data_IF_240717967451
#
_entry.id   IF_240717967451
#
_cell.length_a   1.000
_cell.length_b   1.000
_cell.length_c   1.000
_cell.angle_alpha   90.00
_cell.angle_beta   90.00
_cell.angle_gamma   90.00
#
_symmetry.space_group_name_H-M   'P 1'
#
loop_
_entity.id
_entity.type
_entity.pdbx_description
1 polymer ?
#
# COMPACT_ATOMS: atom_id res chain seq x y z
N UNK A 1 39.91 -23.94 6.38
CA UNK A 1 38.97 -23.54 7.25
C UNK A 1 37.61 -23.27 6.43
N UNK A 2 36.48 -23.55 7.06
CA UNK A 2 35.08 -23.30 6.33
C UNK A 2 34.82 -24.98 5.63
N UNK A 3 35.10 -26.22 6.51
CA UNK A 3 34.90 -27.77 5.97
C UNK A 3 33.37 -27.46 5.84
N UNK A 4 32.54 -27.10 7.08
CA UNK A 4 30.61 -27.32 7.36
C UNK A 4 30.46 -26.55 5.82
N UNK A 5 30.73 -25.39 5.52
CA UNK A 5 29.95 -24.12 4.62
C UNK A 5 30.36 -25.18 3.14
N UNK A 6 31.81 -25.77 3.05
CA UNK A 6 31.94 -26.48 1.96
C UNK A 6 31.26 -27.36 1.42
N UNK A 7 31.04 -28.78 2.77
CA UNK A 7 30.31 -29.96 2.70
C UNK A 7 28.85 -29.24 2.45
N UNK A 8 28.13 -28.28 3.04
CA UNK A 8 26.79 -27.55 2.85
C UNK A 8 26.43 -27.12 1.23
N UNK A 9 27.31 -26.55 0.54
CA UNK A 9 27.19 -26.24 -0.43
C UNK A 9 27.49 -27.11 -1.93
N UNK A 10 28.45 -28.11 -1.53
CA UNK A 10 28.14 -29.09 -2.67
C UNK A 10 27.57 -30.21 -2.29
N UNK A 11 26.45 -30.52 -0.96
CA UNK A 11 25.50 -30.99 -1.05
C UNK A 11 24.16 -30.48 -1.84
N UNK A 12 24.30 -29.32 -1.57
CA UNK A 12 23.03 -28.67 -1.97
C UNK A 12 22.94 -28.74 -3.99
N UNK A 13 24.47 -28.09 -3.74
CA UNK A 13 24.27 -28.06 -5.63
C UNK A 13 23.85 -29.31 -6.51
N UNK A 14 25.24 -30.41 -5.82
CA UNK A 14 24.93 -31.81 -6.82
C UNK A 14 23.60 -32.09 -6.86
N UNK A 15 22.80 -31.89 -5.35
CA UNK A 15 21.09 -32.06 -5.80
C UNK A 15 20.56 -31.14 -6.14
N UNK A 16 20.72 -30.13 -6.43
CA UNK A 16 20.38 -29.11 -7.65
C UNK A 16 20.21 -29.66 -8.87
N UNK A 17 21.85 -29.68 -9.49
CA UNK A 17 22.01 -30.35 -10.52
C UNK A 17 21.31 -31.40 -10.93
N UNK A 18 21.40 -32.83 -9.85
CA UNK A 18 20.61 -34.01 -10.54
C UNK A 18 18.75 -33.62 -10.82
N UNK A 19 18.32 -32.86 -9.76
CA UNK A 19 17.26 -32.53 -10.36
C UNK A 19 17.07 -31.64 -11.64
N UNK A 20 17.82 -30.80 -12.38
CA UNK A 20 17.99 -30.45 -12.87
C UNK A 20 18.26 -31.47 -14.20
N UNK A 21 18.81 -32.47 -14.03
CA UNK A 21 19.50 -33.19 -15.01
C UNK A 21 18.30 -34.14 -15.11
N UNK A 22 17.53 -34.59 -14.23
CA UNK A 22 16.36 -35.64 -14.46
C UNK A 22 14.45 -34.93 -14.85
N UNK A 23 14.76 -33.57 -14.29
CA UNK A 23 13.35 -33.24 -14.46
C UNK A 23 13.78 -31.97 -15.20
N UNK A 24 14.73 -31.57 -15.73
CA UNK A 24 14.74 -30.11 -15.89
C UNK A 24 14.53 -28.83 -14.91
N UNK A 25 14.40 -28.76 -13.73
CA UNK A 25 14.03 -28.38 -12.96
C UNK A 25 14.57 -28.23 -11.30
N UNK A 26 14.38 -27.71 -11.07
CA UNK A 26 14.54 -27.82 -9.39
C UNK A 26 14.15 -26.24 -8.32
N UNK A 27 14.21 -26.46 -7.29
CA UNK A 27 13.28 -25.30 -6.90
C UNK A 27 14.91 -24.34 -6.15
N UNK A 28 14.78 -23.24 -6.67
CA UNK A 28 15.00 -22.14 -6.78
C UNK A 28 16.29 -22.03 -7.67
N UNK A 29 15.75 -22.68 -8.71
CA UNK A 29 16.59 -22.63 -10.30
C UNK A 29 16.77 -21.27 -10.69
N UNK A 30 16.00 -19.76 -9.97
CA UNK A 30 16.38 -18.82 -10.57
C UNK A 30 18.14 -18.63 -10.01
N UNK A 31 18.68 -19.04 -8.82
CA UNK A 31 19.96 -18.78 -8.77
C UNK A 31 21.12 -19.21 -9.55
N UNK A 32 20.63 -20.21 -10.32
CA UNK A 32 21.15 -20.50 -11.58
C UNK A 32 21.10 -19.56 -12.91
N UNK A 33 20.38 -18.66 -12.67
CA UNK A 33 19.74 -17.36 -14.34
C UNK A 33 21.18 -17.66 -15.10
N UNK A 34 22.04 -17.11 -14.14
CA UNK A 34 22.99 -16.97 -15.33
C UNK A 34 23.66 -17.58 -16.26
N UNK A 35 23.71 -18.84 -15.47
CA UNK A 35 24.50 -20.13 -15.86
C UNK A 35 23.61 -20.37 -17.50
N UNK A 36 21.89 -20.22 -16.89
CA UNK A 36 21.09 -20.76 -17.41
C UNK A 36 21.00 -20.18 -19.16
N UNK A 37 21.10 -18.44 -19.04
CA UNK A 37 21.28 -17.35 -19.95
C UNK A 37 22.78 -17.11 -20.63
N UNK A 38 23.89 -18.15 -20.02
CA UNK A 38 24.89 -17.85 -20.82
C UNK A 38 26.01 -17.00 -20.67
N UNK A 39 25.26 -15.76 -19.52
CA UNK A 39 25.55 -14.45 -19.09
C UNK A 39 27.17 -14.38 -18.35
N UNK A 40 27.65 -13.43 -18.65
CA UNK A 40 29.05 -12.92 -18.09
C UNK A 40 28.55 -12.77 -16.46
N UNK A 41 29.64 -12.82 -15.52
CA UNK A 41 30.14 -12.10 -13.60
C UNK A 41 29.74 -11.59 -14.17
N UNK A 42 28.74 -11.20 -13.14
CA UNK A 42 28.29 -9.12 -12.70
C UNK A 42 27.09 -8.57 -13.84
N UNK A 43 27.09 -9.23 -15.00
CA UNK A 43 26.12 -8.72 -15.76
C UNK A 43 24.82 -8.38 -15.20
N UNK A 44 24.21 -7.61 -15.79
CA UNK A 44 22.57 -7.33 -15.38
C UNK A 44 21.52 -8.41 -15.80
N UNK A 45 21.01 -8.91 -14.75
CA UNK A 45 19.91 -9.72 -15.50
C UNK A 45 18.55 -9.02 -16.66
N UNK A 46 18.23 -10.20 -17.67
CA UNK A 46 17.02 -9.52 -18.11
C UNK A 46 15.68 -9.14 -17.30
N UNK A 47 15.18 -7.91 -17.67
CA UNK A 47 14.09 -7.52 -16.76
C UNK A 47 12.98 -7.29 -17.53
N UNK A 48 11.76 -6.77 -17.14
CA UNK A 48 10.42 -6.59 -17.99
C UNK A 48 11.22 -5.21 -18.65
N UNK A 49 11.70 -4.69 -18.69
CA UNK A 49 12.16 -3.25 -19.33
C UNK A 49 12.98 -3.72 -20.74
N UNK A 50 13.48 -4.90 -20.92
CA UNK A 50 13.93 -5.36 -22.30
C UNK A 50 13.29 -6.05 -22.83
N UNK A 51 12.35 -6.27 -22.19
CA UNK A 51 11.05 -6.64 -23.27
C UNK A 51 9.91 -5.45 -24.34
N UNK A 52 10.20 -4.30 -23.42
CA UNK A 52 9.55 -3.28 -24.16
C UNK A 52 10.75 -2.87 -25.27
N UNK A 53 10.07 -1.88 -26.23
CA UNK A 53 10.58 -1.07 -27.74
C UNK A 53 11.35 0.04 -26.66
N UNK A 54 12.57 -0.03 -27.10
CA UNK A 54 13.41 1.19 -26.85
C UNK A 54 12.39 2.61 -26.93
N UNK A 55 11.52 3.05 -27.54
CA UNK A 55 10.53 3.75 -27.33
C UNK A 55 9.53 4.08 -26.36
N UNK A 56 9.65 3.42 -25.20
CA UNK A 56 8.34 2.76 -24.47
C UNK A 56 8.38 4.23 -23.20
N UNK A 57 7.06 4.65 -23.12
CA UNK A 57 7.19 5.64 -21.74
C UNK A 57 7.23 4.93 -20.66
N UNK A 58 7.67 5.35 -19.56
CA UNK A 58 7.70 5.15 -18.17
C UNK A 58 7.09 5.84 -17.38
N UNK A 59 6.09 5.50 -16.79
CA UNK A 59 5.37 6.34 -15.54
C UNK A 59 5.65 6.15 -14.39
N UNK A 60 6.56 6.61 -13.56
CA UNK A 60 6.58 6.62 -12.22
C UNK A 60 5.79 7.39 -10.90
N UNK A 61 4.87 6.41 -10.85
CA UNK A 61 3.08 6.48 -9.50
C UNK A 61 4.26 7.04 -8.20
N UNK A 62 3.62 7.79 -7.65
CA UNK A 62 4.31 7.95 -6.20
C UNK A 62 6.12 8.23 -6.16
N UNK A 63 6.69 9.01 -7.22
CA UNK A 63 8.22 8.95 -7.60
C UNK A 63 8.99 9.24 -6.54
N UNK A 64 8.40 10.09 -5.32
CA UNK A 64 9.46 9.79 -4.35
C UNK A 64 9.80 9.04 -3.06
N UNK A 65 8.69 7.95 -3.37
CA UNK A 65 8.66 6.74 -2.59
C UNK A 65 9.59 5.66 -3.67
N UNK A 66 8.93 6.04 -5.01
CA UNK A 66 9.74 4.75 -5.68
C UNK A 66 10.70 5.02 -6.18
N UNK A 67 11.29 6.14 -6.24
CA UNK A 67 13.07 6.24 -6.66
C UNK A 67 13.70 5.68 -5.70
N UNK A 68 13.45 6.32 -4.24
CA UNK A 68 14.16 5.62 -3.11
C UNK A 68 14.30 4.16 -3.00
N UNK A 69 12.88 3.75 -3.58
CA UNK A 69 12.90 2.29 -3.13
C UNK A 69 14.01 1.44 -4.71
N UNK A 70 13.76 1.98 -5.59
CA UNK A 70 14.39 1.51 -6.50
C UNK A 70 16.12 1.51 -6.50
N UNK A 71 16.68 2.33 -5.93
CA UNK A 71 17.87 2.77 -5.82
C UNK A 71 18.19 1.74 -4.22
N UNK A 72 17.37 1.41 -3.09
CA UNK A 72 17.47 0.51 -2.40
C UNK A 72 17.64 -1.24 -2.73
N UNK A 73 16.75 -1.57 -3.89
CA UNK A 73 16.75 -3.01 -4.17
C UNK A 73 17.56 -3.68 -3.83
N UNK A 74 18.97 -2.79 -5.01
CA UNK A 74 20.04 -4.30 -5.27
C UNK A 74 20.48 -4.34 -4.06
N UNK A 75 21.38 -3.27 -3.58
CA UNK A 75 21.78 -3.24 -1.94
C UNK A 75 21.15 -4.26 -0.71
N UNK A 76 19.56 -4.07 -0.91
CA UNK A 76 19.05 -4.78 0.09
C UNK A 76 19.28 -6.68 -0.41
N UNK A 77 19.42 -7.11 -1.60
CA UNK A 77 19.10 -8.27 -2.20
C UNK A 77 20.64 -8.83 -2.21
N UNK A 78 22.03 -8.04 -2.25
CA UNK A 78 23.19 -8.69 -2.21
C UNK A 78 22.93 -8.71 -0.56
N UNK A 79 22.99 -7.85 0.18
CA UNK A 79 23.25 -8.31 1.29
C UNK A 79 22.59 -9.45 1.90
N UNK A 80 21.50 -9.65 1.65
CA UNK A 80 20.70 -10.81 1.93
C UNK A 80 21.28 -11.76 1.71
N UNK A 81 21.99 -12.28 -0.12
CA UNK A 81 22.61 -13.17 -0.72
C UNK A 81 23.81 -13.05 -0.16
N UNK A 82 24.42 -12.26 0.13
CA UNK A 82 26.01 -12.72 0.58
C UNK A 82 26.13 -13.32 1.91
N UNK A 83 25.53 -13.37 2.71
CA UNK A 83 25.13 -14.02 3.52
C UNK A 83 24.84 -15.45 3.64
N UNK A 84 23.76 -15.60 2.52
CA UNK A 84 23.74 -17.46 2.15
C UNK A 84 24.75 -17.53 1.56
N UNK A 85 25.66 -16.95 0.42
CA UNK A 85 27.24 -17.28 0.03
C UNK A 85 27.98 -17.86 1.23
N UNK A 86 28.57 -17.24 1.92
CA UNK A 86 29.17 -17.08 2.99
C UNK A 86 29.01 -18.11 3.49
N UNK A 87 27.82 -18.59 3.89
CA UNK A 87 27.60 -19.29 4.98
C UNK A 87 27.32 -20.99 4.04
N UNK A 88 27.68 -20.47 2.62
CA UNK A 88 27.85 -21.76 1.69
C UNK A 88 26.48 -22.33 1.68
N UNK A 89 25.15 -21.73 1.85
CA UNK A 89 24.19 -22.22 1.21
C UNK A 89 23.44 -22.19 -0.61
N UNK A 90 24.54 -21.23 -1.16
CA UNK A 90 24.88 -20.43 -2.76
C UNK A 90 25.74 -20.30 -3.40
N UNK A 91 26.01 -21.09 -4.45
CA UNK A 91 27.32 -20.21 -5.05
C UNK A 91 27.15 -18.79 -5.68
N UNK A 92 28.22 -18.52 -5.05
CA UNK A 92 28.45 -16.93 -5.78
C UNK A 92 27.69 -16.22 -6.86
N UNK A 93 27.52 -17.46 -7.98
CA UNK A 93 26.83 -16.78 -9.56
C UNK A 93 25.04 -16.81 -8.49
N UNK A 94 24.92 -16.80 -7.56
CA UNK A 94 23.47 -16.43 -7.34
C UNK A 94 23.53 -14.84 -7.18
N UNK A 95 24.37 -14.43 -6.86
CA UNK A 95 24.21 -12.86 -6.66
C UNK A 95 24.09 -12.07 -7.87
N UNK A 96 24.18 -12.81 -9.20
CA UNK A 96 23.75 -12.66 -10.41
C UNK A 96 22.97 -12.30 -10.98
N UNK A 97 21.53 -13.07 -9.92
CA UNK A 97 20.30 -13.46 -10.06
C UNK A 97 20.05 -11.86 -9.26
N UNK A 98 19.44 -11.07 -9.66
CA UNK A 98 19.76 -9.58 -8.84
C UNK A 98 18.74 -8.70 -9.43
N UNK A 99 17.99 -8.19 -8.97
CA UNK A 99 17.69 -6.57 -9.07
C UNK A 99 18.74 -6.13 -9.93
N UNK A 100 17.86 -5.29 -10.54
CA UNK A 100 19.09 -4.13 -11.57
C UNK A 100 19.46 -2.84 -10.36
N UNK A 101 20.70 -2.41 -10.69
CA UNK A 101 21.20 -1.26 -10.00
C UNK A 101 20.60 -0.21 -10.57
N UNK A 102 20.83 0.96 -10.18
CA UNK A 102 20.00 2.05 -10.22
C UNK A 102 20.64 2.81 -11.21
N UNK A 103 21.70 2.87 -11.83
CA UNK A 103 22.31 3.15 -12.70
C UNK A 103 22.12 2.23 -14.01
N UNK A 104 21.67 1.25 -14.10
CA UNK A 104 21.33 -0.29 -14.78
C UNK A 104 19.70 0.53 -15.09
N UNK A 105 18.94 0.57 -14.39
CA UNK A 105 18.08 1.08 -14.82
C UNK A 105 17.91 2.56 -15.03
N UNK A 106 18.52 3.53 -15.17
CA UNK A 106 18.43 4.63 -15.53
C UNK A 106 19.34 4.82 -17.22
N UNK A 107 19.64 3.66 -17.34
CA UNK A 107 20.20 3.52 -18.68
C UNK A 107 19.61 2.77 -19.61
N UNK A 108 18.48 2.48 -19.09
CA UNK A 108 17.23 1.85 -20.02
C UNK A 108 15.90 2.38 -19.56
N UNK A 109 16.42 3.45 -19.22
CA UNK A 109 14.82 4.75 -19.39
C UNK A 109 15.01 5.66 -20.32
N UNK A 110 14.32 5.72 -21.09
CA UNK A 110 14.27 6.88 -22.23
C UNK A 110 13.28 8.12 -21.95
N UNK A 111 12.24 7.84 -21.87
CA UNK A 111 11.20 8.63 -21.14
C UNK A 111 10.73 8.28 -20.16
N UNK A 112 10.46 9.12 -18.92
CA UNK A 112 9.82 8.92 -17.64
C UNK A 112 9.08 9.89 -17.28
N UNK A 113 7.94 10.15 -16.77
CA UNK A 113 7.07 10.85 -16.19
C UNK A 113 6.81 10.39 -14.77
N UNK A 114 7.67 11.05 -14.09
CA UNK A 114 7.48 11.23 -12.23
C UNK A 114 6.21 11.65 -12.10
N UNK A 115 5.01 11.10 -11.06
CA UNK A 115 3.93 11.49 -10.78
C UNK A 115 4.08 11.59 -9.02
N UNK A 116 4.10 12.04 -8.54
CA UNK A 116 3.89 12.65 -7.35
C UNK A 116 3.53 14.17 -6.70
N UNK A 117 2.56 14.36 -5.61
CA UNK A 117 2.17 15.59 -4.86
C UNK A 117 3.71 16.35 -4.41
N UNK A 118 4.43 15.37 -3.83
CA UNK A 118 5.63 16.17 -3.42
C UNK A 118 7.09 15.30 -4.43
N UNK A 119 7.25 15.81 -5.02
CA UNK A 119 8.30 15.54 -5.59
C UNK A 119 9.70 15.63 -5.10
N UNK A 120 10.75 14.31 -5.31
CA UNK A 120 11.88 14.11 -4.31
C UNK A 120 13.20 14.88 -5.28
N UNK A 121 14.17 15.39 -5.11
CA UNK A 121 15.58 16.28 -5.74
C UNK A 121 15.80 15.90 -6.66
N UNK A 122 15.90 14.11 -6.99
CA UNK A 122 16.22 13.30 -7.74
C UNK A 122 15.11 13.46 -9.34
N UNK A 123 13.86 13.80 -9.20
CA UNK A 123 12.80 14.12 -10.04
C UNK A 123 12.87 15.26 -10.90
N UNK A 124 13.10 16.02 -9.72
CA UNK A 124 12.91 17.94 -9.89
C UNK A 124 14.21 17.89 -10.87
N UNK A 125 15.48 17.47 -10.31
CA UNK A 125 16.77 17.62 -11.37
C UNK A 125 16.56 16.95 -12.48
N UNK A 126 15.84 15.67 -12.73
CA UNK A 126 16.24 15.07 -13.99
C UNK A 126 14.78 15.25 -14.65
N UNK A 127 13.72 16.27 -14.64
CA UNK A 127 13.15 16.90 -14.86
C UNK A 127 13.23 18.01 -15.85
N UNK A 128 14.59 18.63 -15.27
CA UNK A 128 15.15 20.11 -16.06
C UNK A 128 14.07 21.35 -16.00
N UNK A 129 13.20 21.64 -14.88
CA UNK A 129 12.10 22.49 -14.60
C UNK A 129 11.05 22.12 -15.39
N UNK A 130 10.98 21.20 -16.23
CA UNK A 130 9.48 20.71 -16.87
C UNK A 130 8.61 20.13 -16.04
N UNK A 131 8.45 21.31 -14.97
CA UNK A 131 7.27 20.45 -14.13
C UNK A 131 5.63 20.80 -14.46
N UNK A 132 5.15 19.97 -14.42
CA UNK A 132 3.45 20.00 -14.79
C UNK A 132 2.95 20.01 -14.04
N UNK A 133 2.21 21.62 -12.99
CA UNK A 133 1.09 21.31 -11.63
C UNK A 133 -0.57 20.76 -12.10
N UNK A 134 -0.96 20.12 -11.70
CA UNK A 134 -2.36 19.81 -11.56
C UNK A 134 -2.84 19.74 -10.35
N UNK A 135 -3.18 20.91 -9.97
CA UNK A 135 -3.75 21.40 -8.38
C UNK A 135 -5.05 21.59 -8.32
N UNK A 136 -6.42 21.06 -9.46
CA UNK A 136 -7.39 21.71 -9.52
C UNK A 136 -8.06 20.04 -9.43
N UNK A 137 -9.20 19.71 -8.52
CA UNK A 137 -9.61 18.53 -8.70
C UNK A 137 -11.07 18.68 -9.38
N UNK A 138 -11.00 17.51 -9.85
CA UNK A 138 -12.81 17.20 -10.66
C UNK A 138 -14.09 17.97 -10.03
N UNK A 139 -14.06 17.44 -8.35
CA UNK A 139 -15.00 17.76 -7.89
C UNK A 139 -15.41 18.84 -7.06
N UNK A 140 -14.25 20.02 -7.35
CA UNK A 140 -13.89 21.59 -6.78
C UNK A 140 -13.46 21.34 -5.31
N UNK A 141 -13.14 19.96 -4.88
CA UNK A 141 -12.53 20.19 -3.32
C UNK A 141 -11.34 20.67 -3.57
N UNK A 142 -11.33 21.56 -2.33
CA UNK A 142 -10.09 22.20 -2.02
C UNK A 142 -9.02 21.39 -1.08
N UNK A 143 -7.81 22.05 -1.01
CA UNK A 143 -6.83 21.92 -0.05
C UNK A 143 -7.18 21.84 2.33
N UNK A 144 -7.07 21.22 2.41
CA UNK A 144 -7.59 21.56 3.57
C UNK A 144 -7.79 23.07 4.33
N UNK A 145 -8.37 23.20 5.00
CA UNK A 145 -8.16 24.33 6.31
C UNK A 145 -6.75 23.25 7.65
N UNK A 146 -5.40 24.33 7.99
CA UNK A 146 -4.77 24.19 8.49
C UNK A 146 -4.90 25.17 9.83
N UNK A 147 -4.64 24.57 10.98
CA UNK A 147 -4.78 25.42 12.42
C UNK A 147 -3.31 24.70 13.00
N UNK A 148 -2.78 25.87 13.84
CA UNK A 148 -1.66 25.41 14.50
C UNK A 148 -2.03 25.76 16.23
N UNK A 149 -2.09 24.64 16.67
CA UNK A 149 -2.14 24.81 18.04
C UNK A 149 -0.94 24.39 19.21
N UNK A 150 -0.95 24.50 20.14
CA UNK A 150 0.52 24.56 21.37
C UNK A 150 -0.40 23.21 21.57
N UNK A 151 1.23 23.08 21.93
CA UNK A 151 1.95 21.02 22.34
C UNK A 151 1.08 20.92 23.72
N UNK A 152 1.07 21.73 24.68
CA UNK A 152 0.81 21.59 26.36
C UNK A 152 -0.28 20.98 26.84
N UNK A 153 -1.60 21.33 26.15
CA UNK A 153 -2.77 20.20 26.27
C UNK A 153 -3.52 19.92 24.95
N UNK A 154 -2.58 18.81 23.77
CA UNK A 154 -2.75 18.91 22.71
C UNK A 154 -3.59 17.32 23.06
N UNK A 155 -3.41 16.44 24.09
CA UNK A 155 -4.38 15.29 23.83
C UNK A 155 -5.72 16.10 24.62
N UNK A 156 -6.25 16.33 25.42
CA UNK A 156 -7.13 17.30 25.69
C UNK A 156 -8.42 17.57 24.85
N UNK A 157 -7.54 19.11 24.15
CA UNK A 157 -8.16 19.60 23.27
C UNK A 157 -8.56 19.19 21.90
N UNK A 158 -7.36 17.55 21.44
CA UNK A 158 -7.76 16.90 20.71
C UNK A 158 -9.24 16.00 20.65
N UNK A 159 -9.19 15.44 22.02
CA UNK A 159 -10.66 15.46 22.32
C UNK A 159 -12.15 15.67 22.09
N UNK A 160 -11.38 16.97 22.63
CA UNK A 160 -12.72 17.43 22.31
C UNK A 160 -13.08 17.79 20.50
N UNK A 161 -12.01 18.03 19.92
CA UNK A 161 -12.05 18.12 18.02
C UNK A 161 -12.64 16.96 17.29
N UNK A 162 -12.35 15.34 18.10
CA UNK A 162 -12.95 14.17 17.99
C UNK A 162 -14.66 13.99 17.96
N UNK A 163 -14.55 14.66 19.63
CA UNK A 163 -16.26 14.91 20.14
C UNK A 163 -17.08 15.91 19.12
N UNK A 164 -16.45 16.53 18.04
CA UNK A 164 -16.80 17.45 17.53
C UNK A 164 -17.36 16.91 16.09
N UNK A 165 -16.46 16.16 15.63
CA UNK A 165 -16.47 15.58 14.35
C UNK A 165 -17.69 14.46 14.84
N UNK A 166 -16.96 13.20 15.80
CA UNK A 166 -18.29 12.20 16.07
C UNK A 166 -20.23 12.53 15.91
N UNK A 167 -19.99 13.44 16.53
CA UNK A 167 -21.51 14.36 16.48
C UNK A 167 -22.16 14.96 15.07
N UNK A 168 -20.92 14.90 14.09
CA UNK A 168 -21.07 14.61 12.60
C UNK A 168 -20.97 13.66 12.10
N UNK A 169 -20.78 12.48 12.51
CA UNK A 169 -20.69 11.23 11.83
C UNK A 169 -19.69 11.72 11.10
N UNK A 170 -18.46 12.35 11.19
CA UNK A 170 -17.15 12.19 10.51
C UNK A 170 -16.32 11.77 11.03
N UNK A 171 -14.97 10.94 10.29
CA UNK A 171 -13.79 10.29 11.16
C UNK A 171 -12.98 11.34 11.35
N UNK A 172 -11.67 10.63 11.92
CA UNK A 172 -10.44 11.60 12.30
C UNK A 172 -9.14 10.81 12.30
N UNK A 173 -8.47 10.76 11.62
CA UNK A 173 -7.13 10.50 11.70
C UNK A 173 -5.97 11.22 12.63
N UNK A 174 -4.86 10.73 13.13
CA UNK A 174 -4.29 10.96 14.35
C UNK A 174 -2.75 10.34 14.17
N UNK A 175 -1.81 11.27 13.52
CA UNK A 175 -0.80 10.58 13.68
C UNK A 175 -0.22 11.28 14.79
N UNK A 176 1.27 10.49 15.50
CA UNK A 176 1.75 10.06 16.41
C UNK A 176 3.26 10.54 16.15
N UNK A 177 4.67 10.12 16.74
CA UNK A 177 5.94 9.66 16.79
C UNK A 177 6.14 8.91 17.19
N UNK A 178 5.79 8.08 18.20
CA UNK A 178 5.91 6.88 18.91
C UNK A 178 4.97 5.58 18.86
N UNK A 179 5.18 4.80 18.86
CA UNK A 179 4.20 3.41 19.19
C UNK A 179 3.94 3.73 20.91
N UNK A 180 4.25 3.71 21.59
CA UNK A 180 3.98 3.92 23.53
C UNK A 180 2.89 5.46 22.96
N UNK A 181 3.26 6.39 22.60
CA UNK A 181 2.18 7.26 22.61
C UNK A 181 0.79 7.60 21.95
N UNK A 182 0.82 6.28 20.66
CA UNK A 182 -0.27 6.29 19.79
C UNK A 182 -0.83 5.02 20.29
N UNK A 183 -0.70 4.16 21.30
CA UNK A 183 -1.09 3.08 22.35
C UNK A 183 -1.83 3.83 23.51
N UNK A 184 -0.89 4.43 24.32
CA UNK A 184 -1.53 5.20 25.16
C UNK A 184 -2.41 6.44 25.26
N UNK A 185 -2.26 6.83 23.44
CA UNK A 185 -3.58 7.91 23.48
C UNK A 185 -4.78 6.76 22.97
N UNK A 186 -4.44 5.73 22.17
CA UNK A 186 -5.77 5.15 21.93
C UNK A 186 -6.53 4.47 23.38
N UNK A 187 -5.38 3.93 24.65
CA UNK A 187 -6.00 3.53 25.90
C UNK A 187 -6.60 4.18 26.02
N UNK A 188 -6.12 5.59 26.33
CA UNK A 188 -7.05 7.09 27.16
C UNK A 188 -8.19 7.29 26.29
N UNK A 189 -8.36 7.28 24.66
CA UNK A 189 -9.39 7.68 24.48
C UNK A 189 -10.50 6.81 24.36
N UNK A 190 -10.22 5.52 24.38
CA UNK A 190 -10.85 4.03 24.50
C UNK A 190 -12.01 4.17 25.75
N UNK A 191 -11.02 4.49 27.39
CA UNK A 191 -11.60 4.65 28.34
C UNK A 191 -12.33 6.08 28.55
N UNK A 192 -12.60 7.09 28.17
CA UNK A 192 -13.30 8.28 28.12
C UNK A 192 -14.33 8.15 26.65
N UNK A 193 -14.46 6.92 26.38
CA UNK A 193 -15.89 6.51 25.42
C UNK A 193 -15.86 6.32 23.90
N UNK A 194 -14.95 6.68 23.16
CA UNK A 194 -14.36 7.34 22.10
C UNK A 194 -13.98 6.13 20.95
N UNK A 195 -14.76 5.42 20.10
CA UNK A 195 -14.78 4.65 19.28
C UNK A 195 -13.65 4.33 18.68
N UNK A 196 -12.19 4.09 19.16
CA UNK A 196 -10.91 4.12 18.51
C UNK A 196 -10.12 3.04 18.40
N UNK A 197 -8.86 2.82 17.32
CA UNK A 197 -8.42 1.91 16.75
C UNK A 197 -6.92 2.91 16.57
N UNK A 198 -5.78 1.82 17.05
CA UNK A 198 -4.59 2.20 16.38
C UNK A 198 -3.89 1.18 15.29
N UNK A 199 -3.31 2.01 14.59
CA UNK A 199 -3.14 1.36 13.22
C UNK A 199 -1.78 0.73 13.49
N UNK A 200 -1.17 -0.49 14.38
CA UNK A 200 0.41 -0.47 13.94
C UNK A 200 1.21 -1.04 12.88
N UNK A 201 2.13 -0.51 12.94
CA UNK A 201 3.50 -0.56 11.91
C UNK A 201 3.44 -2.20 11.53
N UNK A 202 3.21 -3.20 12.51
CA UNK A 202 3.43 -4.67 12.02
C UNK A 202 2.42 -5.74 11.85
N UNK A 203 1.16 -4.99 11.30
CA UNK A 203 -0.05 -5.74 10.70
C UNK A 203 0.31 -5.55 9.59
N UNK A 204 -0.52 -7.61 9.43
CA UNK A 204 -0.46 -7.82 7.65
C UNK A 204 -0.95 -6.71 6.82
N UNK A 205 -0.73 -6.76 5.58
CA UNK A 205 -1.49 -6.02 4.58
C UNK A 205 -3.03 -6.25 4.79
N UNK A 206 -3.60 -7.31 4.55
CA UNK A 206 -5.21 -7.57 4.86
C UNK A 206 -5.61 -7.11 6.00
N UNK A 207 -5.04 -7.30 7.27
CA UNK A 207 -5.51 -7.20 8.25
C UNK A 207 -5.95 -5.05 8.48
N UNK A 208 -4.87 -4.47 7.92
CA UNK A 208 -4.83 -3.01 7.81
C UNK A 208 -5.83 -2.08 6.90
N UNK A 209 -6.26 -3.27 5.87
CA UNK A 209 -7.34 -3.12 4.91
C UNK A 209 -8.98 -3.15 5.66
N UNK A 210 -8.90 -4.23 6.75
CA UNK A 210 -10.22 -4.32 6.70
C UNK A 210 -10.21 -3.20 8.13
N UNK A 211 -9.10 -2.87 8.86
CA UNK A 211 -9.20 -1.58 9.77
C UNK A 211 -9.64 -0.69 9.29
N UNK A 212 -9.09 -0.44 7.47
CA UNK A 212 -9.60 1.17 7.21
C UNK A 212 -10.97 0.74 6.52
N UNK A 213 -11.31 -0.44 6.34
CA UNK A 213 -12.98 -0.65 5.84
C UNK A 213 -13.68 0.22 7.38
N UNK A 214 -13.59 -0.80 8.37
CA UNK A 214 -14.04 -0.42 9.47
C UNK A 214 -14.61 0.88 9.75
N UNK A 215 -13.27 1.63 9.42
CA UNK A 215 -13.15 3.17 9.69
C UNK A 215 -14.39 3.99 8.96
N UNK A 216 -14.47 3.64 7.68
CA UNK A 216 -15.52 3.70 6.68
C UNK A 216 -16.94 3.60 7.14
N UNK A 217 -17.02 2.49 7.17
CA UNK A 217 -18.26 1.94 7.72
C UNK A 217 -18.54 2.32 9.04
N UNK A 218 -17.86 2.52 9.52
CA UNK A 218 -17.97 3.44 11.19
C UNK A 218 -18.18 2.60 12.14
N UNK A 219 -17.42 1.29 12.25
CA UNK A 219 -17.88 0.99 13.29
C UNK A 219 -16.60 1.54 14.62
N UNK A 220 -15.75 1.79 13.91
CA UNK A 220 -15.02 3.24 14.96
C UNK A 220 -14.69 4.40 14.42
N UNK A 221 -14.82 5.61 15.24
CA UNK A 221 -14.37 6.79 14.49
C UNK A 221 -12.97 7.42 13.97
N UNK A 222 -12.29 7.17 14.90
CA UNK A 222 -10.71 7.70 15.49
C UNK A 222 -9.65 6.80 14.91
N UNK A 223 -8.88 6.84 14.04
CA UNK A 223 -7.49 5.92 13.57
C UNK A 223 -6.32 6.87 14.04
N UNK A 224 -5.52 5.77 15.20
CA UNK A 224 -4.51 6.56 15.40
C UNK A 224 -3.28 5.85 15.02
N UNK A 225 -2.64 6.44 14.58
CA UNK A 225 -0.89 5.42 13.60
C UNK A 225 0.34 6.78 13.77
N UNK A 226 1.73 5.95 13.34
CA UNK A 226 2.26 7.20 13.14
C UNK A 226 2.94 6.92 11.96
N UNK A 227 2.73 6.51 11.13
CA UNK A 227 2.96 6.37 9.80
C UNK A 227 1.36 6.39 8.75
N UNK A 228 0.57 7.43 8.56
CA UNK A 228 -0.48 6.83 8.02
C UNK A 228 -0.21 7.51 6.26
N UNK A 229 0.41 7.74 6.18
CA UNK A 229 0.76 7.97 4.59
C UNK A 229 1.15 6.73 3.78
N UNK A 230 1.04 5.43 4.06
CA UNK A 230 1.06 4.05 3.64
C UNK A 230 -0.68 4.36 2.37
N UNK A 231 0.18 3.74 0.98
CA UNK A 231 -1.11 3.93 -0.18
C UNK A 231 -2.20 3.26 0.58
N UNK A 232 -3.24 3.50 -0.26
CA UNK A 232 -4.96 2.80 -0.60
C UNK A 232 -5.23 3.42 0.92
N UNK A 233 -4.98 4.61 1.22
CA UNK A 233 -6.40 5.85 2.43
C UNK A 233 -6.78 6.63 1.80
N UNK A 234 -7.45 6.13 0.87
CA UNK A 234 -8.92 7.29 0.05
C UNK A 234 -10.22 7.53 1.49
N UNK A 235 -10.19 7.84 2.22
CA UNK A 235 -11.25 8.36 2.88
C UNK A 235 -11.96 9.61 2.80
N UNK A 236 -12.77 9.27 1.95
CA UNK A 236 -13.86 10.96 1.88
C UNK A 236 -14.68 11.24 3.27
N UNK A 237 -15.05 10.02 4.33
CA UNK A 237 -15.42 10.35 5.64
C UNK A 237 -14.90 10.71 6.58
N UNK A 238 -12.99 11.24 6.70
CA UNK A 238 -12.49 11.86 7.26
C UNK A 238 -12.48 13.37 7.20
N UNK A 239 -13.16 13.83 7.86
CA UNK A 239 -12.44 15.40 7.85
C UNK A 239 -11.68 16.40 8.41
N UNK A 240 -10.59 15.43 9.56
CA UNK A 240 -9.85 16.11 10.06
C UNK A 240 -8.70 14.97 10.13
N UNK A 241 -7.47 15.88 10.04
CA UNK A 241 -6.22 14.70 10.47
C UNK A 241 -5.28 15.66 11.98
N UNK A 242 -4.94 15.52 12.75
CA UNK A 242 -4.48 15.99 13.58
C UNK A 242 -3.09 15.30 13.57
N UNK A 243 -1.65 16.24 13.78
CA UNK A 243 -0.52 15.97 13.39
C UNK A 243 -0.03 16.12 15.14
N UNK A 244 0.41 15.30 16.35
CA UNK A 244 0.55 15.52 17.30
C UNK A 244 2.06 15.53 17.17
N UNK A 245 2.92 16.62 18.36
CA UNK A 245 4.28 16.95 18.07
C UNK A 245 4.57 17.29 16.66
N UNK A 246 4.40 18.17 15.75
CA UNK A 246 4.72 18.84 14.74
C UNK A 246 5.81 19.24 14.30
N UNK A 247 6.20 19.75 15.29
CA UNK A 247 7.47 20.22 15.38
C UNK A 247 8.79 19.59 15.81
N UNK A 248 8.53 18.46 15.86
CA UNK A 248 9.77 17.35 16.23
C UNK A 248 10.27 17.25 14.79
N UNK A 249 11.23 17.72 14.20
CA UNK A 249 12.31 17.28 12.99
C UNK A 249 11.95 16.13 12.99
N UNK A 250 12.03 15.37 11.23
CA UNK A 250 12.32 13.56 11.48
C UNK A 250 11.83 13.57 10.23
N UNK A 251 11.66 12.46 9.73
CA UNK A 251 11.44 11.99 8.16
C UNK A 251 9.79 12.26 8.61
N UNK A 252 9.11 11.79 9.40
CA UNK A 252 7.35 12.02 9.79
C UNK A 252 7.21 13.22 9.84
N UNK A 253 7.89 14.52 9.56
CA UNK A 253 7.30 15.91 10.21
C UNK A 253 8.40 16.38 9.00
N UNK A 254 8.72 15.85 8.05
CA UNK A 254 9.30 16.55 6.76
C UNK A 254 8.37 17.47 5.95
N UNK A 255 8.94 18.50 5.33
CA UNK A 255 7.85 19.27 4.13
C UNK A 255 6.87 18.64 3.50
N UNK A 256 7.35 17.45 2.85
CA UNK A 256 6.94 15.94 2.30
C UNK A 256 6.19 15.52 2.71
N UNK A 257 6.31 14.72 4.22
CA UNK A 257 5.02 13.87 4.68
C UNK A 257 4.32 14.65 5.52
N UNK A 258 4.34 16.21 5.76
CA UNK A 258 3.22 17.23 6.58
C UNK A 258 2.18 17.05 5.35
N UNK A 259 2.68 17.66 3.74
CA UNK A 259 2.05 17.95 2.45
C UNK A 259 1.01 16.73 2.42
N UNK A 260 1.97 15.75 2.36
CA UNK A 260 0.98 13.85 2.10
C UNK A 260 0.09 13.93 3.46
N UNK A 261 0.51 14.13 4.64
CA UNK A 261 -0.77 13.90 5.82
C UNK A 261 -1.68 15.24 5.39
N UNK A 262 -1.39 16.06 4.87
CA UNK A 262 -2.59 17.10 4.87
C UNK A 262 -3.72 16.79 3.76
N UNK A 263 -2.79 16.01 2.68
CA UNK A 263 -4.04 15.31 1.70
C UNK A 263 -4.93 14.64 2.40
N UNK A 264 -4.78 14.02 2.89
CA UNK A 264 -5.83 12.65 3.71
C UNK A 264 -6.98 13.55 4.34
N UNK A 265 -6.82 14.88 4.82
CA UNK A 265 -8.38 15.75 4.46
C UNK A 265 -8.44 16.33 3.45
N UNK A 266 -8.44 16.15 2.15
CA UNK A 266 -8.69 17.44 1.37
C UNK A 266 -9.53 16.34 0.56
N UNK A 267 -10.14 15.08 0.60
CA UNK A 267 -11.26 14.28 0.02
C UNK A 267 -12.66 14.50 0.79
N UNK A 268 -12.97 15.57 1.91
CA UNK A 268 -14.07 15.74 2.40
C UNK A 268 -13.61 17.80 2.44
N UNK A 269 -15.31 17.87 2.03
CA UNK A 269 -15.70 19.64 2.14
C UNK A 269 -15.09 19.97 3.53
N UNK A 270 -15.33 19.61 4.71
CA UNK A 270 -15.27 20.03 6.08
C UNK A 270 -13.35 19.89 6.19
N UNK A 271 -13.02 19.31 5.44
CA UNK A 271 -11.17 18.84 5.33
C UNK A 271 -10.40 20.21 6.60
N UNK A 272 -10.22 19.65 7.75
CA UNK A 272 -9.21 20.33 8.51
C UNK A 272 -8.08 19.40 9.33
N UNK A 273 -7.02 19.94 9.03
CA UNK A 273 -5.54 19.50 9.60
C UNK A 273 -4.93 20.38 11.24
N UNK A 274 -4.74 19.96 11.80
CA UNK A 274 -4.69 20.52 13.44
C UNK A 274 -2.96 19.96 13.29
N UNK A 275 -2.10 21.21 13.65
CA UNK A 275 -0.77 20.65 14.12
C UNK A 275 -0.31 21.58 15.52
N UNK A 276 -0.35 20.48 16.27
CA UNK A 276 0.59 20.45 17.84
C UNK A 276 1.56 20.84 17.63
N UNK A 277 1.96 21.87 17.66
CA UNK A 277 3.48 22.55 17.92
C UNK A 277 3.89 23.13 19.03
N UNK A 278 5.22 23.40 19.55
CA UNK A 278 5.66 25.09 20.23
C UNK A 278 6.00 25.80 19.60
N UNK A 279 6.78 25.43 18.45
CA UNK A 279 7.47 25.79 17.30
C UNK A 279 7.11 25.62 16.15
N UNK A 280 7.35 26.78 15.36
CA UNK A 280 7.18 27.06 13.75
C UNK A 280 8.42 26.36 13.43
N UNK A 281 8.87 25.10 12.36
CA UNK A 281 9.69 24.65 12.03
C UNK A 281 9.57 25.03 10.76
N UNK A 282 11.18 25.34 9.77
CA UNK A 282 11.06 25.28 8.83
C UNK A 282 10.22 24.41 7.74
N UNK A 283 9.74 23.15 7.91
CA UNK A 283 9.26 22.10 7.34
C UNK A 283 7.66 22.58 7.35
N UNK A 284 6.56 22.64 8.44
CA UNK A 284 5.85 22.92 8.69
C UNK A 284 5.68 24.78 8.11
N UNK A 285 6.31 25.47 8.33
CA UNK A 285 5.84 26.89 7.26
C UNK A 285 5.95 26.45 5.63
N UNK A 286 7.04 25.95 5.25
CA UNK A 286 7.02 25.42 3.89
C UNK A 286 5.38 24.79 3.74
N UNK A 287 5.31 24.12 4.56
CA UNK A 287 4.42 22.77 4.15
C UNK A 287 2.88 23.76 4.14
N UNK A 288 2.82 24.26 4.88
CA UNK A 288 1.85 25.58 5.29
C UNK A 288 1.01 26.51 4.26
N UNK A 289 2.66 26.57 3.64
CA UNK A 289 2.72 28.01 2.51
C UNK A 289 2.15 27.51 1.51
N UNK A 290 2.73 25.96 0.91
CA UNK A 290 2.48 25.60 -0.30
C UNK A 290 0.55 24.67 -0.17
N UNK A 291 0.37 24.25 0.41
CA UNK A 291 -1.20 24.27 1.06
C UNK A 291 -2.34 25.08 0.85
N UNK A 292 -1.88 26.27 1.64
CA UNK A 292 -2.56 27.68 1.25
C UNK A 292 -2.40 28.27 0.02
N UNK A 293 -1.17 27.67 -0.92
CA UNK A 293 -1.66 28.33 -2.11
C UNK A 293 -2.46 27.47 -2.80
N UNK A 294 -1.81 26.48 -2.62
CA UNK A 294 -2.90 25.13 -3.35
C UNK A 294 -4.70 25.33 -3.22
N UNK A 295 -5.53 25.80 -1.97
CA UNK A 295 -6.38 26.30 -1.52
C UNK A 295 -6.97 27.26 -2.07
N UNK A 296 -5.96 28.44 -2.05
CA UNK A 296 -6.31 29.77 -2.97
C UNK A 296 -6.25 29.72 -4.33
N UNK A 297 -5.65 28.99 -5.05
CA UNK A 297 -5.92 28.83 -6.53
C UNK A 297 -7.27 27.97 -6.60
N UNK A 298 -7.64 27.02 -6.25
CA UNK A 298 -8.75 25.67 -6.34
C UNK A 298 -9.83 26.81 -5.84
N UNK A 299 -9.92 27.73 -4.75
CA UNK A 299 -11.33 28.22 -4.58
C UNK A 299 -11.35 29.40 -5.17
N UNK A 300 -10.27 30.17 -6.21
CA UNK A 300 -10.47 31.27 -7.30
C UNK A 300 -10.92 30.11 -8.83
N UNK A 301 -10.89 29.29 -8.91
CA UNK A 301 -11.24 28.66 -9.93
C UNK A 301 -12.14 28.27 -9.57
N UNK A 302 -12.68 27.48 -8.46
CA UNK A 302 -14.49 27.00 -8.24
C UNK A 302 -15.17 28.36 -8.42
N UNK A 303 -14.61 29.64 -7.61
CA UNK A 303 -15.39 31.10 -7.66
C UNK A 303 -15.80 30.99 -9.29
N UNK A 304 -14.80 31.36 -10.41
CA UNK A 304 -14.58 31.59 -11.40
C UNK A 304 -15.37 30.99 -12.56
N UNK A 305 -15.65 29.53 -12.33
CA UNK A 305 -16.25 28.62 -12.75
C UNK A 305 -17.85 28.10 -12.36
N UNK A 306 -17.77 28.52 -11.37
CA UNK A 306 -19.48 28.39 -10.40
C UNK A 306 -19.29 27.06 -9.88
N UNK A 307 -17.97 26.09 -9.31
CA UNK A 307 -18.08 25.01 -9.21
C UNK A 307 -18.56 25.17 -7.53
N UNK A 308 -19.70 24.12 -7.29
CA UNK A 308 -19.77 23.98 -5.57
C UNK A 308 -19.05 22.59 -5.42
N UNK A 309 -18.14 22.58 -4.33
CA UNK A 309 -17.31 21.56 -3.91
C UNK A 309 -18.25 20.32 -3.74
N UNK A 310 -17.86 19.16 -4.03
CA UNK A 310 -18.73 18.31 -2.99
C UNK A 310 -17.67 16.92 -2.80
N UNK A 311 -18.24 16.07 -1.17
CA UNK A 311 -17.11 15.37 -1.55
C UNK A 311 -17.72 14.47 -2.40
N UNK A 312 -16.89 13.19 -2.84
CA UNK A 312 -16.81 11.94 -3.51
C UNK A 312 -17.44 11.19 -2.72
N UNK A 313 -18.75 10.32 -3.52
CA UNK A 313 -19.26 9.08 -2.16
C UNK A 313 -18.67 7.92 -2.98
N UNK A 314 -17.37 7.38 -2.52
CA UNK A 314 -17.31 6.09 -3.16
C UNK A 314 -17.94 5.02 -2.24
N UNK A 315 -18.34 3.62 -3.04
CA UNK A 315 -18.66 2.38 -2.19
C UNK A 315 -17.55 1.93 -1.24
N UNK A 316 -18.02 1.19 -0.56
CA UNK A 316 -17.13 0.40 0.39
C UNK A 316 -17.04 -0.89 0.27
N UNK A 317 -18.06 -1.53 -0.46
CA UNK A 317 -17.75 -2.53 -1.22
C UNK A 317 -16.14 -2.51 -2.46
N UNK A 318 -15.56 -1.41 -3.28
CA UNK A 318 -14.99 -1.56 -3.42
C UNK A 318 -13.79 -1.86 -3.45
N UNK A 319 -13.46 -1.15 -2.18
CA UNK A 319 -11.93 -1.88 -1.25
C UNK A 319 -10.97 -2.94 -1.46
N UNK A 320 -12.21 -3.79 -0.95
CA UNK A 320 -12.15 -5.68 -0.93
C UNK A 320 -11.33 -5.80 -2.70
N UNK A 321 -12.75 -5.36 -3.68
CA UNK A 321 -12.48 -5.89 -4.73
C UNK A 321 -11.09 -5.64 -5.40
N UNK A 322 -10.76 -4.05 -4.77
CA UNK A 322 -9.28 -3.74 -5.55
C UNK A 322 -8.13 -4.62 -5.53
N UNK A 323 -8.24 -4.98 -4.30
CA UNK A 323 -6.70 -5.24 -3.70
C UNK A 323 -6.30 -6.94 -4.04
N UNK A 324 -8.04 -7.54 -3.62
CA UNK A 324 -7.62 -9.04 -4.59
C UNK A 324 -7.37 -8.66 -6.61
N UNK A 325 -7.75 -8.19 -7.11
CA UNK A 325 -7.46 -7.59 -8.47
C UNK A 325 -6.18 -7.12 -8.84
N UNK A 326 -5.17 -6.25 -7.60
CA UNK A 326 -3.99 -6.33 -7.73
C UNK A 326 -3.02 -7.82 -7.17
N UNK A 327 -3.71 -8.10 -6.47
CA UNK A 327 -2.95 -9.71 -6.30
C UNK A 327 -3.20 -10.95 -7.02
N UNK A 328 -4.42 -10.80 -7.86
CA UNK A 328 -4.92 -12.08 -9.11
C UNK A 328 -5.72 -11.28 -10.25
N UNK A 329 -5.03 -11.76 -10.96
CA UNK A 329 -6.13 -11.57 -12.43
C UNK A 329 -7.55 -11.81 -12.53
N UNK A 330 -8.82 -11.59 -12.16
CA UNK A 330 -9.60 -12.28 -12.21
C UNK A 330 -11.01 -11.44 -12.46
N UNK A 331 -10.92 -11.80 -13.70
CA UNK A 331 -12.79 -11.56 -14.28
C UNK A 331 -13.57 -10.96 -13.56
N UNK A 332 -14.49 -9.84 -13.91
CA UNK A 332 -15.43 -9.50 -13.40
C UNK A 332 -16.67 -10.07 -12.93
N UNK A 333 -17.04 -9.92 -11.54
CA UNK A 333 -18.44 -10.31 -10.66
C UNK A 333 -19.49 -9.88 -11.28
N UNK A 334 -20.45 -10.53 -11.26
CA UNK A 334 -21.83 -10.52 -11.40
C UNK A 334 -22.40 -11.00 -10.55
N UNK A 335 -23.55 -10.65 -9.87
CA UNK A 335 -24.67 -10.45 -9.37
C UNK A 335 -24.90 -11.64 -7.97
N UNK A 336 -25.52 -10.90 -6.82
CA UNK A 336 -26.18 -11.38 -5.88
C UNK A 336 -26.95 -12.68 -5.51
N UNK A 337 -26.27 -13.57 -4.49
CA UNK A 337 -27.28 -14.43 -4.50
C UNK A 337 -27.76 -14.37 -2.84
N UNK A 338 -28.62 -14.15 -2.30
CA UNK A 338 -29.64 -14.17 -0.99
C UNK A 338 -28.98 -15.43 -0.35
N UNK A 339 -29.10 -15.52 0.65
CA UNK A 339 -28.32 -16.69 1.91
C UNK A 339 -29.69 -17.10 2.44
N UNK A 340 -30.25 -17.88 1.70
CA UNK A 340 -30.57 -19.32 2.21
C UNK A 340 -30.18 -20.05 3.16
N UNK A 341 -31.02 -19.69 4.39
CA UNK A 341 -30.43 -20.91 5.35
C UNK A 341 -31.00 -22.51 5.46
N UNK A 342 -29.57 -23.34 4.47
CA UNK A 342 -29.40 -24.60 4.26
C UNK A 342 -29.67 -25.49 5.70
N UNK A 343 -30.21 -26.57 5.87
CA UNK A 343 -30.16 -27.07 6.83
C UNK A 343 -28.36 -28.33 7.27
N UNK A 344 -28.03 -27.85 7.95
CA UNK A 344 -26.72 -28.58 8.26
C UNK A 344 -26.52 -30.13 7.97
N UNK A 345 -27.90 -30.77 7.82
CA UNK A 345 -27.77 -31.91 7.94
C UNK A 345 -27.79 -32.48 6.30
N UNK A 346 -27.90 -31.58 5.47
CA UNK A 346 -27.71 -31.93 3.91
C UNK A 346 -26.72 -31.32 3.27
N UNK A 347 -25.50 -30.90 3.54
CA UNK A 347 -24.68 -30.25 3.36
C UNK A 347 -23.98 -31.51 2.80
N UNK A 348 -23.43 -32.66 3.01
CA UNK A 348 -22.71 -33.30 2.16
C UNK A 348 -23.37 -34.08 1.07
N UNK A 349 -24.68 -33.94 0.99
CA UNK A 349 -25.56 -34.72 0.06
C UNK A 349 -25.59 -33.45 -1.45
N UNK A 350 -25.65 -31.65 -1.01
CA UNK A 350 -25.72 -30.80 -1.90
C UNK A 350 -24.19 -30.90 -2.35
N UNK A 351 -23.02 -30.66 -1.61
CA UNK A 351 -21.51 -31.17 -2.05
C UNK A 351 -21.77 -32.28 -3.36
N UNK A 352 -22.21 -33.37 -2.98
CA UNK A 352 -22.28 -34.34 -4.14
C UNK A 352 -22.69 -33.90 -5.02
N UNK A 353 -23.55 -33.33 -4.81
CA UNK A 353 -24.70 -33.07 -6.31
C UNK A 353 -23.70 -31.89 -7.03
N UNK A 354 -23.26 -30.93 -6.74
CA UNK A 354 -22.48 -29.79 -6.92
C UNK A 354 -21.33 -30.46 -7.75
N UNK A 355 -20.29 -31.41 -6.49
CA UNK A 355 -19.24 -32.12 -8.04
C UNK A 355 -20.12 -32.66 -9.32
N UNK A 356 -21.06 -33.43 -9.43
CA UNK A 356 -21.37 -33.74 -10.31
C UNK A 356 -22.08 -32.96 -11.54
N UNK A 357 -22.73 -31.70 -10.95
CA UNK A 357 -22.74 -31.00 -11.83
C UNK A 357 -21.37 -29.86 -12.65
N UNK A 358 -20.49 -29.95 -11.49
CA UNK A 358 -19.07 -29.13 -12.02
C UNK A 358 -18.65 -29.88 -13.13
N UNK A 359 -18.60 -31.40 -13.16
CA UNK A 359 -17.81 -32.67 -14.22
C UNK A 359 -18.48 -32.46 -15.26
N UNK A 360 -20.19 -32.12 -15.18
CA UNK A 360 -20.86 -32.45 -16.30
C UNK A 360 -20.48 -30.72 -17.61
N UNK A 361 -20.53 -29.57 -16.44
CA UNK A 361 -19.81 -28.28 -16.80
C UNK A 361 -18.72 -28.57 -17.62
N UNK A 362 -17.88 -29.29 -16.69
CA UNK A 362 -16.20 -28.98 -17.52
C UNK A 362 -16.45 -30.11 -18.73
N UNK A 363 -16.88 -31.16 -18.58
CA UNK A 363 -17.48 -31.91 -19.81
C UNK A 363 -17.54 -31.29 -21.52
N UNK A 364 -18.42 -30.10 -21.04
CA UNK A 364 -19.57 -29.41 -21.80
C UNK A 364 -18.30 -28.04 -22.67
N UNK A 365 -17.03 -27.98 -21.77
CA UNK A 365 -16.29 -27.10 -21.55
C UNK A 365 -16.51 -25.59 -21.54
N UNK A 366 -17.51 -25.76 -20.48
CA UNK A 366 -18.37 -24.29 -19.89
C UNK A 366 -17.57 -24.45 -17.89
N UNK A 367 -16.09 -24.04 -18.72
CA UNK A 367 -15.35 -23.67 -17.51
C UNK A 367 -15.76 -22.67 -16.63
N UNK A 368 -16.11 -21.63 -16.88
CA UNK A 368 -16.85 -20.55 -16.54
C UNK A 368 -17.84 -21.27 -14.90
N UNK A 369 -19.03 -22.07 -15.56
CA UNK A 369 -20.11 -22.52 -14.54
C UNK A 369 -19.14 -23.71 -13.47
N UNK A 370 -18.29 -24.22 -14.20
CA UNK A 370 -17.33 -25.40 -13.73
C UNK A 370 -16.51 -24.48 -12.22
N UNK A 371 -16.38 -23.30 -13.05
CA UNK A 371 -15.46 -22.46 -11.82
C UNK A 371 -16.57 -21.99 -10.77
N UNK A 372 -17.25 -21.67 -10.79
CA UNK A 372 -18.29 -21.25 -10.14
C UNK A 372 -18.89 -22.48 -9.44
N UNK A 373 -19.60 -23.33 -9.60
CA UNK A 373 -19.74 -24.60 -9.15
C UNK A 373 -18.93 -25.18 -8.07
N UNK A 374 -17.56 -24.91 -8.42
CA UNK A 374 -15.69 -25.02 -7.50
C UNK A 374 -16.08 -24.28 -6.23
N UNK A 375 -16.10 -23.21 -6.57
CA UNK A 375 -16.01 -22.26 -5.88
C UNK A 375 -17.40 -22.33 -4.39
N UNK A 376 -18.41 -22.66 -5.02
CA UNK A 376 -19.54 -22.91 -3.94
C UNK A 376 -19.52 -24.64 -3.28
N UNK A 377 -18.74 -25.06 -3.88
CA UNK A 377 -18.48 -26.34 -3.01
C UNK A 377 -17.36 -26.19 -2.08
N UNK A 378 -16.27 -25.16 -2.35
CA UNK A 378 -14.97 -25.19 -1.42
C UNK A 378 -15.84 -24.21 -0.02
N UNK A 379 -16.98 -23.28 -0.12
CA UNK A 379 -17.58 -22.88 0.81
C UNK A 379 -18.08 -23.69 1.38
N UNK A 380 -19.36 -24.91 1.03
CA UNK A 380 -20.10 -25.52 2.04
C UNK A 380 -19.08 -26.46 2.87
N UNK A 381 -17.49 -26.94 2.03
CA UNK A 381 -16.79 -27.75 2.57
C UNK A 381 -16.19 -27.18 3.72
N UNK A 382 -15.86 -25.65 3.97
CA UNK A 382 -15.52 -24.97 4.86
C UNK A 382 -16.49 -25.10 5.82
N UNK A 383 -17.74 -24.80 5.68
CA UNK A 383 -19.13 -24.72 6.66
C UNK A 383 -19.22 -25.87 7.44
N UNK A 384 -18.33 -26.86 6.56
CA UNK A 384 -18.68 -28.45 7.51
C UNK A 384 -17.57 -28.49 7.97
N UNK A 385 -16.02 -28.11 7.86
CA UNK A 385 -15.23 -28.27 8.62
C UNK A 385 -15.65 -27.48 9.97
N UNK A 386 -15.26 -25.95 9.81
CA UNK A 386 -15.69 -25.41 10.75
C UNK A 386 -16.78 -25.44 11.79
N UNK A 387 -17.61 -26.42 11.95
CA UNK A 387 -18.90 -26.98 12.23
C UNK A 387 -18.22 -28.48 13.16
N UNK A 388 -16.85 -28.97 12.67
CA UNK A 388 -16.20 -30.18 13.25
C UNK A 388 -15.15 -29.94 14.74
#
# INVERSE_FOLDING_TARGET
GQLLEAQRLEQRTNFDLEMLQELGYCQGIENYSRHLTGRNAGQPPPVLLDYFPENFLLFIDESHVTIPQLIGMYRGDRSRKETLVNYGFRLPSALDNRPLMFEEFEKRVHQAIYVSATPSNYEMKKSQGRIVEQIIRPTGLSDPGLEVKPAKNQVDDLLEEIRKRVKRKERVLVTTLTKRMAEDLTEYYADLGIRVKYLHSDIDTLERVEIIRDLRLGEFDVLIGINLLREGLDLPEVSLVAILDADKEGFLRSEKSLIQTFGRAARNINGQVILYADKMTGAMDHAILETNRRRKVQEEFNRTHKITPQSVKKSVKNILASIYEADYFTVPAVADVKEEYVSIKEIPTMIQKLKKEMKEAASQLEFERAAELRDKIQRLEEMELGMK
#
